data_IF_236271764130
#
_entry.id   IF_236271764130
#
_cell.length_a   1.000
_cell.length_b   1.000
_cell.length_c   1.000
_cell.angle_alpha   90.00
_cell.angle_beta   90.00
_cell.angle_gamma   90.00
#
_symmetry.space_group_name_H-M   'P 1'
#
loop_
_entity.id
_entity.type
_entity.pdbx_description
1 polymer ?
#
# COMPACT_ATOMS: atom_id res chain seq x y z
N UNK A 1 51.35 85.51 4.49
CA UNK A 1 50.73 86.56 5.17
C UNK A 1 49.41 86.19 5.11
N UNK A 2 48.45 86.70 6.41
CA UNK A 2 47.37 86.42 6.66
C UNK A 2 46.22 85.69 5.82
N UNK A 3 44.86 84.84 6.73
CA UNK A 3 43.75 84.97 6.90
C UNK A 3 43.15 86.36 6.75
N UNK A 4 41.90 86.38 6.70
CA UNK A 4 40.58 85.52 7.17
C UNK A 4 39.37 85.79 6.23
N UNK A 5 38.34 84.96 6.73
CA UNK A 5 36.93 85.45 6.79
C UNK A 5 36.40 86.12 5.84
N UNK A 6 34.99 85.73 5.25
CA UNK A 6 33.26 84.99 6.48
C UNK A 6 32.21 85.10 5.33
N UNK A 7 31.36 84.97 6.13
CA UNK A 7 29.54 84.71 5.97
C UNK A 7 29.05 83.94 5.00
N UNK A 8 28.01 82.95 5.57
CA UNK A 8 27.41 82.57 6.34
C UNK A 8 26.22 83.18 5.52
N UNK A 9 25.30 82.19 5.52
CA UNK A 9 23.62 81.89 5.92
C UNK A 9 22.84 80.98 5.24
N UNK A 10 22.26 79.88 5.87
CA UNK A 10 21.27 79.14 6.07
C UNK A 10 19.74 80.29 6.12
N UNK A 11 18.37 80.19 5.64
CA UNK A 11 17.70 78.23 6.09
C UNK A 11 17.13 78.29 4.74
N UNK A 12 15.93 76.87 5.29
CA UNK A 12 14.63 76.95 5.08
C UNK A 12 14.11 75.46 4.24
N UNK A 13 13.27 74.75 4.80
CA UNK A 13 12.43 73.63 4.06
C UNK A 13 12.00 73.84 2.87
N UNK A 14 11.49 72.38 2.78
CA UNK A 14 10.33 72.28 1.33
C UNK A 14 10.30 70.62 1.50
N UNK A 15 9.32 70.31 1.62
CA UNK A 15 8.85 68.88 1.22
C UNK A 15 8.23 68.74 -0.25
N UNK A 16 8.61 67.57 -0.45
CA UNK A 16 7.48 67.12 -1.60
C UNK A 16 7.76 65.84 -2.09
N UNK A 17 7.42 64.98 -2.14
CA UNK A 17 7.12 63.38 -2.03
C UNK A 17 7.32 63.12 -3.25
N UNK A 18 7.85 61.84 -3.91
CA UNK A 18 7.68 61.17 -5.21
C UNK A 18 8.25 60.08 -5.08
N UNK A 19 7.70 58.89 -4.94
CA UNK A 19 7.53 57.47 -6.40
C UNK A 19 8.60 56.16 -5.95
N UNK A 20 8.38 55.45 -5.03
CA UNK A 20 8.44 53.80 -6.06
C UNK A 20 10.20 53.03 -5.77
N UNK A 21 9.64 51.56 -5.47
CA UNK A 21 10.34 50.64 -5.68
C UNK A 21 11.64 50.20 -4.29
N UNK A 22 11.34 49.66 -3.21
CA UNK A 22 11.98 49.10 -2.19
C UNK A 22 12.31 47.03 -3.10
N UNK A 23 13.13 47.15 -3.04
CA UNK A 23 13.52 45.99 -3.51
C UNK A 23 13.95 45.04 -3.03
N UNK A 24 13.13 43.82 -2.14
CA UNK A 24 13.16 42.98 -0.80
C UNK A 24 14.01 41.67 -1.50
N UNK A 25 15.66 41.61 -1.27
CA UNK A 25 15.99 40.37 -1.41
C UNK A 25 15.68 39.42 -0.20
N UNK A 26 14.87 38.10 -0.46
CA UNK A 26 14.68 37.38 0.76
C UNK A 26 15.69 36.40 0.84
N UNK A 27 16.24 36.07 1.79
CA UNK A 27 17.31 34.98 2.16
C UNK A 27 16.72 33.61 1.79
N UNK A 28 18.33 33.26 1.34
CA UNK A 28 18.41 31.77 0.93
C UNK A 28 17.89 30.72 2.10
N UNK A 29 16.46 30.01 2.40
CA UNK A 29 16.76 29.49 3.60
C UNK A 29 16.04 27.56 3.32
N UNK A 30 16.23 27.58 1.93
CA UNK A 30 15.31 26.51 1.53
C UNK A 30 15.56 25.27 1.55
N UNK A 31 17.21 25.55 1.24
CA UNK A 31 18.04 23.89 1.28
C UNK A 31 18.79 22.96 2.05
N UNK A 32 18.68 23.99 3.23
CA UNK A 32 19.48 23.36 4.45
C UNK A 32 18.39 22.58 5.75
N UNK A 33 17.05 22.54 5.40
CA UNK A 33 15.99 22.21 6.34
C UNK A 33 15.48 20.69 6.04
N UNK A 34 15.83 20.49 4.41
CA UNK A 34 15.21 19.23 3.60
C UNK A 34 16.05 18.40 4.18
N UNK A 35 17.42 18.46 3.88
CA UNK A 35 18.14 17.44 5.45
C UNK A 35 18.63 17.48 6.60
N UNK A 36 18.08 18.27 7.41
CA UNK A 36 18.07 17.74 8.53
C UNK A 36 16.77 17.20 8.78
N UNK A 37 15.08 17.42 8.02
CA UNK A 37 14.16 16.39 8.34
C UNK A 37 14.51 15.11 7.81
N UNK A 38 15.50 14.47 6.89
CA UNK A 38 15.95 12.98 6.58
C UNK A 38 16.54 12.72 7.81
N UNK A 39 17.43 13.43 8.00
CA UNK A 39 18.44 13.19 9.38
C UNK A 39 18.00 12.89 10.87
N UNK A 40 16.96 13.58 11.28
CA UNK A 40 15.94 13.46 12.10
C UNK A 40 15.23 12.21 12.17
N UNK A 41 14.87 11.61 10.98
CA UNK A 41 13.89 10.39 10.83
C UNK A 41 14.82 9.03 10.95
N UNK A 42 16.40 9.54 11.40
CA UNK A 42 17.51 8.15 11.57
C UNK A 42 17.94 8.26 12.74
N UNK A 43 17.56 9.45 13.60
CA UNK A 43 18.19 9.29 14.94
C UNK A 43 16.99 9.90 16.22
N UNK A 44 15.91 9.48 16.08
CA UNK A 44 15.01 9.23 16.88
C UNK A 44 15.41 7.45 17.80
N UNK A 45 16.09 8.05 19.30
CA UNK A 45 16.59 7.21 20.47
C UNK A 45 14.99 6.15 20.37
N UNK A 46 15.64 4.78 20.03
CA UNK A 46 15.18 3.92 20.11
C UNK A 46 13.96 4.23 21.38
N UNK A 47 12.66 3.96 21.40
CA UNK A 47 12.18 4.17 22.77
C UNK A 47 12.49 2.62 23.64
N UNK A 48 12.66 2.55 24.77
CA UNK A 48 13.63 1.53 25.38
C UNK A 48 12.11 0.75 25.59
N UNK A 49 12.37 -0.59 24.91
CA UNK A 49 11.44 -1.96 25.20
C UNK A 49 12.24 -2.59 25.82
N UNK A 50 12.08 -2.93 27.23
CA UNK A 50 12.98 -3.97 27.86
C UNK A 50 12.63 -5.27 26.84
N UNK A 51 13.83 -5.76 26.06
CA UNK A 51 13.86 -6.63 24.97
C UNK A 51 15.29 -7.76 25.78
N UNK A 52 14.75 -9.04 26.05
CA UNK A 52 15.67 -9.96 26.08
C UNK A 52 16.21 -10.53 24.55
N UNK A 53 17.75 -10.70 24.96
CA UNK A 53 18.37 -11.35 23.73
C UNK A 53 19.19 -10.61 22.75
N UNK A 54 19.11 -9.53 22.67
CA UNK A 54 20.09 -8.27 21.72
C UNK A 54 19.36 -8.24 20.56
N UNK A 55 20.41 -7.59 19.42
CA UNK A 55 19.51 -7.13 17.80
C UNK A 55 19.10 -8.60 17.39
N UNK A 56 18.30 -8.07 16.84
CA UNK A 56 17.58 -8.90 15.75
C UNK A 56 18.99 -9.75 14.32
N UNK A 57 20.07 -9.12 14.14
CA UNK A 57 21.31 -9.56 13.63
C UNK A 57 21.69 -10.24 14.37
N UNK A 58 22.10 -10.13 15.93
CA UNK A 58 22.68 -11.00 16.98
C UNK A 58 22.25 -12.29 16.79
N UNK A 59 20.92 -12.39 16.56
CA UNK A 59 19.90 -13.41 17.12
C UNK A 59 20.32 -14.37 15.80
N UNK A 60 19.87 -14.06 14.69
CA UNK A 60 20.33 -14.40 13.37
C UNK A 60 21.30 -15.06 13.57
N UNK A 61 22.47 -13.99 13.62
CA UNK A 61 24.28 -14.62 13.59
C UNK A 61 24.32 -16.00 14.20
N UNK A 62 23.16 -16.28 15.83
CA UNK A 62 23.39 -17.11 16.41
C UNK A 62 22.96 -18.29 16.15
N UNK A 63 21.42 -17.84 15.98
CA UNK A 63 21.05 -19.34 14.86
C UNK A 63 22.02 -19.95 14.25
N UNK A 64 22.40 -19.44 13.23
CA UNK A 64 23.12 -19.98 12.25
C UNK A 64 24.54 -20.88 12.93
N UNK A 65 25.14 -20.40 13.98
CA UNK A 65 25.83 -20.95 14.90
C UNK A 65 25.25 -22.61 15.85
N UNK A 66 23.54 -22.86 15.72
CA UNK A 66 23.43 -23.63 16.34
C UNK A 66 22.11 -23.01 17.84
N UNK A 67 22.41 -21.82 18.28
CA UNK A 67 22.10 -21.36 19.24
C UNK A 67 20.77 -21.07 19.09
N UNK A 68 19.95 -21.75 19.71
CA UNK A 68 18.43 -21.53 19.19
C UNK A 68 17.52 -20.95 19.61
N UNK A 69 17.69 -20.53 21.59
CA UNK A 69 16.70 -20.09 22.38
C UNK A 69 16.57 -18.76 22.24
N UNK A 70 17.35 -17.87 21.89
CA UNK A 70 16.73 -16.39 21.12
C UNK A 70 15.95 -16.41 19.88
N UNK A 71 16.21 -16.97 19.37
CA UNK A 71 15.57 -17.39 18.09
C UNK A 71 13.85 -17.62 18.02
N UNK A 72 13.35 -19.16 19.21
CA UNK A 72 12.45 -19.21 19.60
C UNK A 72 11.88 -18.39 20.03
N UNK A 73 12.51 -17.46 20.76
CA UNK A 73 11.86 -16.32 21.58
C UNK A 73 11.67 -15.11 20.68
N UNK A 74 12.36 -14.85 20.00
CA UNK A 74 11.92 -13.85 18.74
C UNK A 74 10.63 -13.89 17.71
N UNK A 75 10.46 -15.45 17.71
CA UNK A 75 9.19 -16.26 16.98
C UNK A 75 8.11 -16.04 17.54
N UNK A 76 8.05 -16.42 18.79
CA UNK A 76 7.41 -16.57 19.72
C UNK A 76 6.69 -15.01 19.70
N UNK A 77 7.51 -14.02 20.41
CA UNK A 77 7.06 -12.79 20.44
C UNK A 77 6.50 -12.09 19.33
N UNK A 78 7.14 -12.61 17.89
CA UNK A 78 6.07 -12.08 16.49
C UNK A 78 4.43 -12.81 16.43
N UNK A 79 4.72 -13.71 17.15
CA UNK A 79 3.38 -14.79 17.21
C UNK A 79 2.01 -14.42 18.10
N UNK A 80 2.71 -13.43 19.06
CA UNK A 80 1.31 -12.67 19.91
C UNK A 80 0.80 -12.17 18.97
N UNK A 81 -0.65 -12.15 19.37
CA UNK A 81 -1.77 -11.82 18.36
C UNK A 81 -1.70 -9.84 19.01
N UNK A 82 -1.44 -9.86 20.54
CA UNK A 82 -1.78 -8.97 20.90
C UNK A 82 -0.58 -7.72 20.75
N UNK A 83 0.39 -8.19 19.89
CA UNK A 83 1.86 -7.31 19.92
C UNK A 83 0.78 -5.76 19.34
N UNK A 84 1.61 -4.81 19.96
CA UNK A 84 1.10 -3.49 20.33
C UNK A 84 2.31 -2.79 19.65
N UNK A 85 1.29 -1.45 18.51
CA UNK A 85 1.88 -0.65 17.08
C UNK A 85 3.19 -0.46 17.10
N UNK A 86 3.63 0.53 18.88
CA UNK A 86 5.10 0.48 18.74
C UNK A 86 6.15 -0.65 18.59
N UNK A 87 5.63 -1.98 19.21
CA UNK A 87 6.35 -3.28 19.48
C UNK A 87 6.52 -3.36 17.65
N UNK A 88 5.49 -3.34 17.14
CA UNK A 88 5.27 -3.89 15.78
C UNK A 88 6.54 -3.01 15.24
N UNK A 89 6.44 -1.39 15.13
CA UNK A 89 7.04 -0.98 14.61
C UNK A 89 8.85 -0.89 14.94
N UNK A 90 9.15 -1.44 15.76
CA UNK A 90 10.32 -1.74 16.62
C UNK A 90 10.88 -2.63 15.96
N UNK A 91 9.93 -3.88 15.94
CA UNK A 91 10.07 -4.58 15.39
C UNK A 91 10.77 -5.01 13.47
N UNK A 92 9.69 -4.08 12.59
CA UNK A 92 9.66 -3.86 11.56
C UNK A 92 11.36 -3.31 11.21
N UNK A 93 11.58 -1.98 11.78
CA UNK A 93 12.50 -1.20 12.13
C UNK A 93 13.98 -2.33 11.96
N UNK A 94 14.05 -3.44 13.00
CA UNK A 94 15.17 -4.05 12.88
C UNK A 94 15.12 -5.41 12.16
N UNK A 95 14.20 -5.82 11.42
CA UNK A 95 14.65 -6.27 10.18
C UNK A 95 14.62 -5.91 8.82
N UNK A 96 13.89 -4.45 8.77
CA UNK A 96 14.61 -3.89 7.87
C UNK A 96 16.57 -3.54 8.23
N UNK A 97 16.60 -2.90 9.12
CA UNK A 97 18.50 -3.24 9.43
C UNK A 97 19.04 -4.28 9.12
N UNK A 98 18.34 -5.31 9.42
CA UNK A 98 19.09 -6.76 9.33
C UNK A 98 18.78 -7.46 8.42
N UNK A 99 17.65 -6.78 7.12
CA UNK A 99 17.56 -7.28 6.24
C UNK A 99 18.52 -8.45 4.90
N UNK A 100 19.49 -8.20 5.28
CA UNK A 100 20.66 -8.52 4.67
C UNK A 100 20.95 -10.03 4.64
N UNK A 101 20.59 -10.41 6.36
CA UNK A 101 20.89 -11.41 6.62
C UNK A 101 19.53 -12.52 7.14
N UNK A 102 18.41 -12.12 6.43
CA UNK A 102 17.48 -12.51 5.98
C UNK A 102 17.21 -13.59 5.06
N UNK A 103 18.40 -14.63 4.49
CA UNK A 103 17.91 -15.62 4.07
C UNK A 103 17.04 -16.20 4.02
N UNK A 104 17.06 -17.59 2.75
CA UNK A 104 15.84 -18.27 2.88
C UNK A 104 16.52 -19.21 4.24
N UNK A 105 17.54 -19.56 4.63
CA UNK A 105 17.29 -19.90 5.88
C UNK A 105 16.62 -19.53 6.88
N UNK A 106 15.95 -18.66 6.84
CA UNK A 106 14.76 -18.09 7.59
C UNK A 106 13.34 -18.01 6.81
N UNK A 107 13.13 -19.05 6.23
CA UNK A 107 11.99 -18.96 5.50
C UNK A 107 10.53 -18.97 7.05
N UNK A 108 10.36 -19.89 7.56
CA UNK A 108 9.95 -20.17 8.90
C UNK A 108 9.94 -18.31 9.56
N UNK A 109 10.68 -17.53 9.98
CA UNK A 109 10.55 -16.55 10.67
C UNK A 109 9.69 -15.22 9.44
N UNK A 110 10.39 -15.64 8.35
CA UNK A 110 9.70 -14.59 7.20
C UNK A 110 8.13 -15.19 7.34
N UNK A 111 8.24 -16.12 7.40
CA UNK A 111 6.54 -16.58 7.24
C UNK A 111 5.84 -16.22 8.43
N UNK A 112 6.41 -16.34 9.30
CA UNK A 112 5.34 -15.72 10.74
C UNK A 112 5.63 -13.80 10.35
N UNK A 113 6.18 -12.97 9.63
CA UNK A 113 6.39 -11.69 9.79
C UNK A 113 5.53 -11.38 8.94
N UNK A 114 5.20 -12.12 7.28
CA UNK A 114 3.91 -12.13 6.24
C UNK A 114 2.76 -12.25 6.28
N UNK A 115 2.12 -12.73 8.25
CA UNK A 115 1.50 -13.32 8.83
C UNK A 115 0.87 -12.08 10.01
N UNK A 116 1.81 -10.86 10.21
CA UNK A 116 1.86 -10.20 10.83
C UNK A 116 -0.10 -9.51 10.10
N UNK A 117 -0.54 -9.06 11.38
CA UNK A 117 -2.03 -7.82 11.31
C UNK A 117 -1.53 -6.98 10.97
N UNK A 118 -1.61 -6.39 9.73
CA UNK A 118 -0.99 -4.94 9.56
C UNK A 118 -1.96 -4.06 8.84
N UNK A 119 -2.80 -4.56 7.94
CA UNK A 119 -3.74 -3.96 7.41
C UNK A 119 -4.98 -2.69 8.20
N UNK A 120 -5.68 -3.01 9.38
CA UNK A 120 -6.18 -2.71 10.25
C UNK A 120 -5.66 -1.64 11.30
N UNK A 121 -4.11 -1.54 11.35
CA UNK A 121 -3.08 -0.88 12.44
C UNK A 121 -3.30 0.55 12.17
N UNK A 122 -2.57 1.16 12.87
CA UNK A 122 -2.27 2.80 13.08
C UNK A 122 -1.07 3.05 11.47
N UNK A 123 -1.30 3.80 10.62
CA UNK A 123 -0.80 4.37 9.79
C UNK A 123 0.81 3.80 9.37
N UNK A 124 1.41 4.52 10.60
CA UNK A 124 2.56 4.82 10.79
C UNK A 124 3.34 3.04 10.67
N UNK A 125 2.54 1.82 11.18
CA UNK A 125 2.64 0.27 11.14
C UNK A 125 2.30 0.08 9.83
N UNK A 126 1.39 0.64 8.89
CA UNK A 126 1.14 0.36 7.57
C UNK A 126 2.71 1.07 6.43
N UNK A 127 3.00 1.99 6.85
CA UNK A 127 4.02 2.48 6.15
C UNK A 127 5.00 1.77 6.06
N UNK A 128 5.61 1.24 7.77
CA UNK A 128 6.71 0.81 8.24
C UNK A 128 6.92 -0.76 7.74
N UNK A 129 5.43 -1.31 7.34
CA UNK A 129 5.59 -2.62 6.90
C UNK A 129 5.55 -2.55 5.62
N UNK A 130 5.15 -1.71 4.79
CA UNK A 130 4.96 -1.43 3.13
C UNK A 130 6.53 -1.01 2.87
N UNK A 131 7.37 -0.42 3.75
CA UNK A 131 8.67 -0.21 3.48
C UNK A 131 9.63 -1.53 4.07
N UNK A 132 9.43 -2.61 5.18
CA UNK A 132 9.48 -4.03 5.22
C UNK A 132 9.87 -4.91 3.99
N UNK A 133 8.81 -4.66 3.67
CA UNK A 133 7.76 -5.41 1.84
C UNK A 133 8.72 -4.85 0.78
N UNK A 134 9.04 -3.72 0.50
CA UNK A 134 9.98 -3.39 -0.53
C UNK A 134 11.44 -3.74 0.13
N UNK A 135 12.02 -3.62 1.22
CA UNK A 135 13.43 -3.88 1.43
C UNK A 135 13.35 -5.49 1.48
N UNK A 136 12.50 -6.13 1.66
CA UNK A 136 12.76 -7.75 1.76
C UNK A 136 12.70 -8.14 0.44
N UNK A 137 11.66 -7.92 -0.56
CA UNK A 137 11.67 -8.17 -2.27
C UNK A 137 12.89 -8.03 -3.28
N UNK A 138 13.82 -6.41 -2.64
CA UNK A 138 14.47 -6.20 -3.20
C UNK A 138 16.15 -6.59 -2.81
N UNK A 139 15.94 -7.10 -1.57
CA UNK A 139 17.47 -7.82 -1.37
C UNK A 139 17.26 -9.24 -1.42
N UNK A 140 16.46 -10.05 -1.44
CA UNK A 140 15.90 -11.19 -0.87
C UNK A 140 15.04 -11.76 -1.88
N UNK A 141 14.99 -11.44 -2.79
CA UNK A 141 13.71 -12.05 -4.74
C UNK A 141 13.09 -13.48 -3.69
N UNK A 142 13.75 -14.12 -3.43
CA UNK A 142 13.67 -15.40 -3.03
C UNK A 142 12.11 -15.45 -2.85
N UNK A 143 12.12 -13.99 -1.80
CA UNK A 143 10.32 -14.20 -0.90
C UNK A 143 9.59 -12.68 -1.91
N UNK A 144 9.74 -12.98 -2.87
CA UNK A 144 8.85 -11.92 -3.73
C UNK A 144 7.37 -13.03 -3.84
N UNK A 145 7.72 -14.11 -4.13
CA UNK A 145 6.27 -15.30 -4.42
C UNK A 145 5.58 -14.84 -2.86
N UNK A 146 6.22 -15.34 -2.43
CA UNK A 146 5.32 -15.25 -0.68
C UNK A 146 4.63 -14.34 -0.33
N UNK A 147 5.40 -12.82 -0.72
CA UNK A 147 4.95 -11.66 -0.35
C UNK A 147 3.46 -11.73 -1.40
N UNK A 148 3.53 -11.52 -2.77
CA UNK A 148 2.71 -11.43 -3.70
C UNK A 148 1.29 -12.49 -3.62
N UNK A 149 1.74 -13.60 -2.59
CA UNK A 149 0.85 -14.41 -2.50
C UNK A 149 0.13 -14.31 -0.93
N UNK A 150 0.87 -13.43 -0.28
CA UNK A 150 0.36 -13.30 1.16
C UNK A 150 -1.01 -11.78 0.65
N UNK A 151 -0.28 -10.89 -0.16
CA UNK A 151 -1.38 -9.52 -0.47
C UNK A 151 -2.24 -9.91 -1.43
N UNK A 152 -2.66 -10.76 -2.54
CA UNK A 152 -3.30 -11.64 -3.14
C UNK A 152 -4.61 -11.89 -2.66
N UNK A 153 -4.11 -12.72 -1.18
CA UNK A 153 -4.85 -13.43 -0.21
C UNK A 153 -6.14 -12.59 0.23
N UNK A 154 -6.04 -11.12 0.49
CA UNK A 154 -6.40 -10.28 0.79
C UNK A 154 -7.64 -9.81 0.01
N UNK A 155 -7.55 -10.03 -1.44
CA UNK A 155 -8.75 -9.79 -2.04
C UNK A 155 -9.49 -10.97 -2.16
N UNK A 156 -9.98 -11.69 -1.29
CA UNK A 156 -11.01 -12.32 -0.89
C UNK A 156 -11.75 -12.31 0.11
N UNK A 157 -12.66 -11.53 0.51
CA UNK A 157 -12.96 -11.19 2.11
C UNK A 157 -13.25 -12.87 2.78
N UNK A 158 -13.07 -12.34 3.98
CA UNK A 158 -13.15 -13.48 4.94
C UNK A 158 -14.31 -14.19 4.75
N UNK A 159 -14.68 -15.44 4.89
CA UNK A 159 -15.94 -15.35 4.72
C UNK A 159 -17.08 -14.73 6.12
N UNK A 160 -18.18 -13.92 5.51
CA UNK A 160 -18.91 -13.67 6.39
C UNK A 160 -19.87 -14.85 6.49
N UNK A 161 -19.58 -15.56 7.92
CA UNK A 161 -21.14 -16.56 8.12
C UNK A 161 -22.25 -15.46 8.39
N UNK A 162 -22.87 -15.28 7.72
CA UNK A 162 -24.07 -14.70 7.99
C UNK A 162 -24.97 -15.21 8.64
N UNK A 163 -25.25 -15.11 9.95
CA UNK A 163 -26.41 -15.58 11.09
C UNK A 163 -27.40 -14.63 10.94
N UNK A 164 -28.47 -15.07 10.22
CA UNK A 164 -29.95 -14.45 9.76
C UNK A 164 -30.46 -14.22 11.16
N UNK A 165 -30.70 -13.06 11.45
CA UNK A 165 -30.89 -12.51 12.75
C UNK A 165 -30.73 -10.49 12.80
N UNK A 166 -30.89 -10.09 11.32
CA UNK A 166 -31.53 -8.23 11.19
C UNK A 166 -30.76 -7.55 11.77
N UNK A 167 -29.68 -6.97 11.63
CA UNK A 167 -28.78 -6.63 9.90
C UNK A 167 -27.53 -6.17 10.13
N UNK A 168 -26.48 -6.89 9.17
CA UNK A 168 -25.37 -7.09 9.14
C UNK A 168 -24.65 -6.68 7.67
N UNK A 169 -25.35 -5.10 7.24
CA UNK A 169 -24.59 -4.73 6.48
C UNK A 169 -23.29 -4.27 6.64
N UNK A 170 -22.24 -5.08 6.31
CA UNK A 170 -21.10 -4.93 6.12
C UNK A 170 -20.63 -4.52 5.10
N UNK A 171 -21.51 -2.97 4.46
CA UNK A 171 -21.08 -2.09 3.58
C UNK A 171 -20.36 -1.74 4.46
N UNK A 172 -18.90 -1.40 5.15
CA UNK A 172 -17.95 -0.53 5.79
C UNK A 172 -17.32 -0.35 4.91
N UNK A 173 -17.10 1.10 5.08
CA UNK A 173 -15.77 2.01 3.94
C UNK A 173 -14.37 1.51 4.45
N UNK A 174 -14.31 0.62 5.66
CA UNK A 174 -13.25 0.10 6.03
C UNK A 174 -13.01 -0.71 5.17
N UNK A 175 -13.37 -1.45 4.81
CA UNK A 175 -13.03 -2.58 3.57
C UNK A 175 -12.16 -2.19 2.56
N UNK A 176 -12.28 -1.09 1.66
CA UNK A 176 -11.67 -0.11 0.67
C UNK A 176 -10.22 0.33 0.76
N UNK A 177 -10.54 1.46 2.02
CA UNK A 177 -8.83 0.80 2.70
C UNK A 177 -7.99 0.19 2.62
N UNK A 178 -8.34 -1.19 2.92
CA UNK A 178 -7.50 -1.89 3.16
C UNK A 178 -7.00 -2.66 2.05
N UNK A 179 -8.00 -2.44 1.20
CA UNK A 179 -7.58 -3.28 -0.78
C UNK A 179 -7.32 -2.26 -1.51
N UNK A 180 -7.24 -0.79 -0.76
CA UNK A 180 -6.18 0.15 -1.51
C UNK A 180 -4.78 -0.30 -1.07
N UNK A 181 -4.52 -0.51 0.25
CA UNK A 181 -3.42 -0.53 0.63
C UNK A 181 -2.57 -2.03 0.01
N UNK A 182 -3.58 -2.66 0.09
CA UNK A 182 -2.95 -4.38 -1.00
C UNK A 182 -2.38 -4.09 -2.19
N UNK A 183 -3.58 -2.96 -3.36
CA UNK A 183 -3.05 -2.27 -4.43
C UNK A 183 -1.92 -1.51 -4.12
N UNK A 184 -1.34 -0.85 -3.11
CA UNK A 184 -0.54 0.25 -2.87
C UNK A 184 0.83 -0.69 -2.75
N UNK A 185 0.66 -2.05 -2.06
CA UNK A 185 1.70 -2.47 -1.79
C UNK A 185 2.30 -3.49 -2.89
N UNK A 186 1.55 -3.80 -4.01
CA UNK A 186 1.38 -4.47 -5.13
C UNK A 186 2.59 -3.58 -5.73
N UNK A 187 2.39 -2.03 -5.84
CA UNK A 187 2.98 -1.28 -6.88
C UNK A 187 4.52 -1.33 -6.09
N UNK A 188 4.41 -0.60 -4.71
CA UNK A 188 5.64 -0.77 -4.40
C UNK A 188 6.74 -2.06 -4.45
N UNK A 189 6.20 -3.14 -4.54
CA UNK A 189 7.03 -4.51 -5.02
C UNK A 189 7.52 -4.26 -6.51
N UNK A 190 6.63 -3.93 -7.57
CA UNK A 190 6.44 -3.76 -8.61
C UNK A 190 7.55 -2.74 -9.64
N UNK A 191 7.62 -1.63 -8.10
CA UNK A 191 8.76 -0.65 -8.63
C UNK A 191 10.01 -1.06 -8.00
N UNK A 192 10.39 -2.07 -7.06
CA UNK A 192 11.91 -2.46 -6.64
C UNK A 192 11.60 -3.66 -7.27
N UNK A 193 11.16 -4.71 -8.09
CA UNK A 193 11.12 -5.79 -8.81
C UNK A 193 10.26 -6.07 -9.83
N UNK A 194 10.96 -5.05 -11.02
CA UNK A 194 10.14 -4.82 -12.21
C UNK A 194 9.99 -6.53 -12.89
N UNK A 195 10.44 -7.55 -12.78
CA UNK A 195 10.12 -8.97 -12.81
C UNK A 195 8.68 -9.41 -12.60
N UNK A 196 8.49 -8.27 -11.33
CA UNK A 196 7.05 -8.42 -10.64
C UNK A 196 5.43 -9.62 -11.29
N UNK A 197 5.13 -8.66 -12.75
CA UNK A 197 3.96 -9.35 -13.22
C UNK A 197 4.49 -10.72 -13.48
N UNK A 198 5.67 -11.51 -14.03
CA UNK A 198 5.31 -12.94 -13.76
C UNK A 198 5.40 -13.90 -13.08
N UNK A 199 5.52 -13.18 -11.63
CA UNK A 199 5.30 -14.42 -10.58
C UNK A 199 3.99 -13.99 -10.48
N UNK A 200 3.46 -12.54 -10.17
CA UNK A 200 1.90 -12.37 -10.06
C UNK A 200 0.71 -12.83 -10.84
N UNK A 201 0.95 -13.03 -11.94
CA UNK A 201 -0.33 -13.72 -12.81
C UNK A 201 -0.22 -15.14 -12.52
N UNK A 202 0.39 -15.99 -12.32
CA UNK A 202 0.38 -17.75 -11.31
C UNK A 202 -0.59 -17.77 -10.33
N UNK A 203 0.06 -16.30 -9.29
CA UNK A 203 -0.55 -16.29 -8.17
C UNK A 203 -2.26 -15.70 -8.52
N UNK A 204 -2.61 -15.07 -8.79
CA UNK A 204 -3.96 -14.65 -9.55
C UNK A 204 -4.97 -16.12 -10.03
N UNK A 205 -4.49 -16.69 -10.78
CA UNK A 205 -4.89 -17.95 -11.35
C UNK A 205 -5.24 -18.70 -9.76
N UNK A 206 -3.98 -19.11 -9.53
CA UNK A 206 -4.10 -19.79 -7.94
C UNK A 206 -4.99 -19.43 -7.08
N UNK A 207 -5.39 -18.40 -6.57
CA UNK A 207 -5.86 -17.44 -5.53
C UNK A 207 -7.27 -17.57 -5.95
N UNK A 208 -7.96 -17.60 -7.23
CA UNK A 208 -9.46 -17.16 -7.97
C UNK A 208 -10.20 -18.30 -6.87
N UNK A 209 -11.35 -17.74 -6.54
CA UNK A 209 -11.62 -17.72 -5.63
C UNK A 209 -12.72 -19.33 -6.49
N UNK A 210 -13.14 -20.35 -6.01
CA UNK A 210 -14.15 -21.43 -6.65
C UNK A 210 -15.46 -21.02 -6.86
N UNK A 211 -15.71 -21.55 -7.98
CA UNK A 211 -17.32 -20.89 -8.62
C UNK A 211 -17.89 -21.06 -7.31
N UNK A 212 -18.40 -21.92 -5.90
CA UNK A 212 -19.26 -22.16 -5.33
C UNK A 212 -18.88 -21.13 -4.56
N UNK A 213 -18.02 -20.31 -4.54
CA UNK A 213 -18.23 -19.46 -3.34
C UNK A 213 -19.06 -18.43 -3.59
N UNK A 214 -19.55 -17.11 -2.54
CA UNK A 214 -20.54 -15.98 -2.40
C UNK A 214 -20.13 -15.13 -4.02
N UNK A 215 -21.43 -14.98 -4.56
CA UNK A 215 -21.17 -13.94 -5.81
C UNK A 215 -20.01 -12.75 -5.21
N UNK A 216 -20.76 -11.90 -4.07
CA UNK A 216 -19.88 -10.89 -3.79
C UNK A 216 -18.48 -11.21 -3.56
N UNK A 217 -17.86 -12.55 -3.22
CA UNK A 217 -16.44 -12.86 -3.10
C UNK A 217 -16.24 -13.37 -4.83
N UNK A 218 -16.80 -13.87 -5.54
CA UNK A 218 -16.08 -13.59 -6.95
C UNK A 218 -16.46 -12.00 -7.55
N UNK A 219 -17.23 -11.18 -7.66
CA UNK A 219 -16.99 -9.78 -7.70
C UNK A 219 -15.97 -9.03 -7.13
N UNK A 220 -15.67 -9.36 -5.92
CA UNK A 220 -14.75 -8.39 -4.95
C UNK A 220 -13.67 -8.51 -5.89
N UNK A 221 -13.04 -10.03 -6.27
CA UNK A 221 -11.43 -10.85 -6.88
C UNK A 221 -11.80 -10.09 -8.20
N UNK A 222 -12.87 -10.21 -9.02
CA UNK A 222 -12.74 -10.09 -10.48
C UNK A 222 -12.25 -8.49 -10.54
N UNK A 223 -12.83 -7.15 -9.49
CA UNK A 223 -12.55 -6.54 -9.45
C UNK A 223 -11.22 -5.60 -8.98
N UNK A 224 -10.80 -6.49 -8.50
CA UNK A 224 -9.51 -6.55 -8.26
C UNK A 224 -8.61 -6.94 -8.90
N UNK A 225 -8.81 -7.68 -9.78
CA UNK A 225 -8.31 -8.25 -10.77
C UNK A 225 -8.13 -7.36 -12.46
N UNK A 226 -9.63 -6.72 -12.23
CA UNK A 226 -9.32 -5.41 -13.13
C UNK A 226 -8.58 -3.91 -12.80
N UNK A 227 -8.85 -3.78 -11.28
CA UNK A 227 -7.95 -2.92 -11.02
C UNK A 227 -6.16 -3.27 -11.02
N UNK A 228 -5.87 -4.49 -10.82
CA UNK A 228 -4.72 -4.98 -11.73
C UNK A 228 -4.38 -4.21 -12.79
N UNK A 229 -4.93 -4.65 -13.52
CA UNK A 229 -4.70 -4.63 -14.73
C UNK A 229 -4.49 -3.02 -15.29
N UNK A 230 -5.36 -2.33 -14.77
CA UNK A 230 -4.85 -0.67 -15.11
C UNK A 230 -3.35 -0.48 -14.87
N UNK A 231 -2.87 -0.94 -13.80
CA UNK A 231 -1.75 -0.42 -13.43
C UNK A 231 -0.50 -1.65 -14.01
N UNK A 232 -0.62 -2.80 -14.06
CA UNK A 232 0.12 -3.66 -14.70
C UNK A 232 -0.58 -3.83 -16.29
N UNK A 233 -0.22 -2.77 -17.00
CA UNK A 233 -0.73 -3.70 -18.43
C UNK A 233 -0.30 -4.47 -19.26
N UNK A 234 0.76 -4.85 -19.06
CA UNK A 234 1.33 -6.30 -19.36
C UNK A 234 0.82 -7.68 -18.51
N UNK A 235 -0.16 -7.64 -17.47
CA UNK A 235 -1.36 -8.65 -17.57
C UNK A 235 -2.19 -8.77 -17.81
N UNK A 236 -2.86 -7.20 -18.84
CA UNK A 236 -4.25 -6.88 -19.40
C UNK A 236 -4.72 -8.40 -20.29
N UNK A 237 -4.50 -8.63 -21.12
CA UNK A 237 -4.72 -9.89 -22.03
C UNK A 237 -4.51 -10.97 -20.99
N UNK A 238 -4.00 -11.70 -19.69
CA UNK A 238 -4.08 -12.84 -19.73
C UNK A 238 -5.02 -12.76 -18.27
N UNK A 239 -5.31 -11.40 -17.76
CA UNK A 239 -6.15 -11.82 -16.84
C UNK A 239 -7.60 -11.13 -17.26
N UNK A 240 -7.66 -10.47 -18.65
CA UNK A 240 -9.37 -10.55 -18.90
C UNK A 240 -9.47 -12.27 -20.14
N UNK A 241 -8.78 -13.11 -20.09
CA UNK A 241 -8.60 -14.09 -20.38
C UNK A 241 -8.90 -15.04 -18.98
N UNK A 242 -8.57 -14.62 -17.93
CA UNK A 242 -8.83 -15.19 -16.74
C UNK A 242 -10.23 -15.33 -16.03
N UNK A 243 -10.52 -13.99 -16.57
CA UNK A 243 -11.95 -13.69 -15.92
C UNK A 243 -12.69 -14.37 -17.06
N UNK A 244 -12.83 -14.36 -18.72
CA UNK A 244 -13.75 -14.66 -19.47
C UNK A 244 -13.83 -16.26 -19.14
N UNK A 245 -12.27 -16.64 -19.15
CA UNK A 245 -12.47 -18.65 -18.60
C UNK A 245 -13.53 -18.72 -17.20
N UNK A 246 -13.14 -17.82 -16.31
CA UNK A 246 -14.00 -18.20 -15.45
C UNK A 246 -15.83 -18.02 -15.64
N UNK A 247 -15.53 -17.05 -16.38
CA UNK A 247 -17.55 -16.37 -16.40
C UNK A 247 -17.91 -17.52 -17.46
N UNK A 248 -17.24 -18.09 -18.14
CA UNK A 248 -17.72 -19.31 -19.20
C UNK A 248 -18.11 -20.52 -18.53
N UNK A 249 -17.13 -20.72 -17.35
CA UNK A 249 -17.17 -22.01 -16.74
C UNK A 249 -18.40 -21.21 -15.59
N UNK A 250 -18.96 -20.65 -15.33
CA UNK A 250 -20.16 -20.09 -14.55
C UNK A 250 -21.33 -20.44 -15.44
N UNK A 251 -21.26 -19.98 -16.89
CA UNK A 251 -21.88 -20.01 -17.50
C UNK A 251 -22.63 -21.41 -17.96
N UNK A 252 -21.73 -22.46 -17.96
CA UNK A 252 -21.72 -23.71 -18.29
C UNK A 252 -21.90 -24.87 -17.13
N UNK A 253 -21.97 -24.00 -15.70
CA UNK A 253 -22.55 -24.93 -14.44
C UNK A 253 -24.11 -24.39 -14.13
N UNK A 254 -24.54 -23.08 -15.14
CA UNK A 254 -25.81 -22.64 -14.40
C UNK A 254 -27.00 -23.79 -14.68
N UNK A 255 -27.71 -24.05 -14.09
CA UNK A 255 -28.76 -24.60 -14.22
C UNK A 255 -29.59 -24.63 -15.28
N UNK A 256 -30.24 -25.57 -15.79
CA UNK A 256 -31.20 -24.88 -16.80
C UNK A 256 -32.54 -24.22 -16.47
N UNK A 257 -33.16 -24.40 -14.97
CA UNK A 257 -34.24 -23.71 -14.28
C UNK A 257 -33.39 -22.27 -13.83
N UNK A 258 -32.02 -22.12 -13.51
CA UNK A 258 -31.43 -20.98 -12.84
C UNK A 258 -31.65 -19.87 -14.00
N UNK A 259 -31.30 -20.44 -15.44
CA UNK A 259 -31.32 -19.93 -16.90
C UNK A 259 -32.91 -18.89 -16.84
N UNK A 260 -33.79 -20.13 -16.96
CA UNK A 260 -35.23 -19.99 -17.69
C UNK A 260 -35.57 -19.27 -16.00
N UNK A 261 -35.36 -19.38 -15.03
CA UNK A 261 -36.21 -18.35 -14.01
C UNK A 261 -35.27 -16.65 -14.16
N UNK A 262 -34.19 -16.61 -14.78
CA UNK A 262 -33.43 -15.47 -14.88
C UNK A 262 -33.64 -14.63 -16.36
N UNK A 263 -34.51 -15.72 -16.92
CA UNK A 263 -34.83 -14.80 -18.39
C UNK A 263 -35.91 -14.31 -18.09
N UNK A 264 -36.96 -14.99 -17.16
CA UNK A 264 -37.78 -14.75 -16.93
C UNK A 264 -38.38 -13.51 -15.78
N UNK A 265 -37.41 -13.33 -15.06
CA UNK A 265 -37.39 -12.05 -14.38
C UNK A 265 -36.52 -10.95 -14.97
N UNK A 266 -35.64 -10.85 -16.16
CA UNK A 266 -35.06 -9.89 -17.21
C UNK A 266 -36.64 -9.19 -17.93
N UNK A 267 -37.68 -10.58 -18.25
CA UNK A 267 -38.49 -10.41 -19.07
C UNK A 267 -39.62 -9.36 -18.26
N UNK A 268 -39.26 -9.95 -16.89
CA UNK A 268 -40.77 -8.90 -15.95
C UNK A 268 -40.03 -7.49 -15.61
N UNK A 269 -38.74 -7.52 -15.67
CA UNK A 269 -38.31 -6.03 -14.99
C UNK A 269 -38.29 -5.26 -16.28
N UNK A 270 -38.26 -5.57 -17.48
CA UNK A 270 -38.87 -4.40 -18.47
C UNK A 270 -37.75 -3.62 -19.21
N UNK A 271 -37.73 -3.23 -20.50
CA UNK A 271 -37.06 -2.55 -21.18
C UNK A 271 -36.87 -1.13 -20.43
N UNK A 272 -36.32 -0.77 -19.97
CA UNK A 272 -35.99 0.52 -19.39
C UNK A 272 -34.37 0.64 -19.79
N UNK A 273 -34.20 2.30 -20.28
CA UNK A 273 -32.51 2.18 -20.52
C UNK A 273 -31.42 2.03 -19.33
N UNK A 274 -32.16 1.54 -18.20
CA UNK A 274 -31.24 1.16 -16.95
C UNK A 274 -30.40 -0.02 -17.11
N UNK A 275 -31.09 -0.89 -17.72
CA UNK A 275 -30.43 -2.26 -17.53
C UNK A 275 -29.21 -2.76 -18.32
N UNK A 276 -28.55 -1.66 -19.33
CA UNK A 276 -27.33 -1.47 -19.75
C UNK A 276 -26.38 -1.03 -18.58
N UNK A 277 -26.70 -0.12 -17.74
CA UNK A 277 -25.88 0.31 -16.65
C UNK A 277 -24.65 -0.15 -15.63
N UNK A 278 -25.20 -0.75 -15.26
CA UNK A 278 -24.70 -1.85 -14.62
C UNK A 278 -23.73 -2.81 -15.42
N UNK A 279 -23.45 -3.26 -16.31
CA UNK A 279 -22.94 -3.34 -17.04
C UNK A 279 -21.87 -2.81 -17.72
N UNK A 280 -21.62 -1.66 -17.71
CA UNK A 280 -20.62 -0.50 -18.45
C UNK A 280 -19.71 0.49 -17.38
N UNK A 281 -20.43 0.30 -16.45
CA UNK A 281 -19.63 0.89 -15.05
C UNK A 281 -18.44 0.58 -14.53
N UNK A 282 -17.83 -0.45 -15.46
CA UNK A 282 -16.53 -0.98 -14.95
C UNK A 282 -15.94 -0.05 -15.75
N UNK A 283 -16.31 0.75 -16.73
CA UNK A 283 -15.35 1.71 -18.14
C UNK A 283 -15.43 2.84 -17.74
N UNK A 284 -16.64 3.30 -16.66
CA UNK A 284 -16.60 4.25 -15.55
C UNK A 284 -15.66 3.99 -14.46
N UNK A 285 -15.32 3.33 -13.74
CA UNK A 285 -14.66 3.23 -12.80
C UNK A 285 -13.15 2.73 -13.06
N UNK A 286 -12.64 2.30 -14.17
CA UNK A 286 -11.49 2.47 -15.00
C UNK A 286 -10.93 3.83 -15.71
N UNK A 287 -12.23 5.05 -15.77
CA UNK A 287 -11.71 6.11 -16.19
C UNK A 287 -11.50 7.02 -15.06
N UNK A 288 -12.50 6.54 -13.65
CA UNK A 288 -12.11 7.58 -12.83
C UNK A 288 -10.62 7.05 -11.69
N UNK A 289 -10.21 6.04 -11.68
CA UNK A 289 -9.28 5.67 -10.69
C UNK A 289 -8.43 6.46 -12.04
N UNK A 290 -8.05 6.06 -13.08
CA UNK A 290 -7.23 7.34 -13.92
C UNK A 290 -6.66 8.55 -13.42
N UNK A 291 -7.99 9.03 -13.52
CA UNK A 291 -8.46 10.67 -13.17
C UNK A 291 -7.72 11.17 -11.69
N UNK A 292 -7.33 10.09 -10.76
CA UNK A 292 -7.25 10.17 -9.25
C UNK A 292 -5.60 10.44 -9.17
N UNK A 293 -5.23 9.68 -10.53
CA UNK A 293 -3.50 8.84 -10.25
C UNK A 293 -2.91 9.89 -11.25
N UNK A 294 -3.35 10.94 -12.03
CA UNK A 294 -2.63 11.88 -12.63
C UNK A 294 -1.71 13.13 -11.46
N UNK A 295 -0.75 11.88 -11.45
CA UNK A 295 0.20 13.42 -10.67
C UNK A 295 0.61 14.27 -11.62
N UNK A 296 0.48 15.71 -11.07
CA UNK A 296 0.86 16.63 -12.14
C UNK A 296 2.16 16.60 -12.80
N UNK A 297 2.64 16.71 -13.74
CA UNK A 297 3.82 16.81 -14.38
C UNK A 297 4.27 18.09 -14.23
N UNK A 298 4.73 18.36 -12.60
CA UNK A 298 5.55 19.41 -12.37
C UNK A 298 6.51 20.33 -13.37
N UNK A 299 6.82 21.46 -14.33
CA UNK A 299 7.95 21.59 -14.57
C UNK A 299 8.64 22.79 -13.64
#
# INVERSE_FOLDING_TARGET
>A
MAAPLLHARFPGDGAASSSAVKTLGASRTGLSDMLTLENDFFNSPPRKTVRFGGTVTEVLLKYKKGETNDFELLKNQLSDPDIKDDQMINWLLEFRSSIMYLTKDFEQLISILLRLQWLNRSQTVVEEYLAFLGNLVSAQTVFLRPCLSMIVSYFVPPRVVIKEGDVDVSDSDDEDDTIDTCHRALQIIARYVPSTPWFLMPILVEKFPFVRKSERTLECYVHNLLRISVYFPNLRHEILELVIEKLLKLDVNASRQDIEDAEEAAIQTGSGPDATEGLFNMVSLIMSTHAQFVIPEGG
#
